data_IF_635858976569
#
_entry.id   IF_635858976569
#
_cell.length_a   1.000
_cell.length_b   1.000
_cell.length_c   1.000
_cell.angle_alpha   90.00
_cell.angle_beta   90.00
_cell.angle_gamma   90.00
#
_symmetry.space_group_name_H-M   'P 1'
#
loop_
_entity.id
_entity.type
_entity.pdbx_description
1 polymer ?
#
# COMPACT_ATOMS: atom_id res chain seq x y z
N UNK A 1 -11.03 -3.43 13.17
CA UNK A 1 -9.55 -3.66 12.37
C UNK A 1 -10.19 -3.27 11.11
N UNK A 2 -9.68 -2.02 10.38
CA UNK A 2 -9.80 -1.93 8.74
C UNK A 2 -8.45 -2.03 8.30
N UNK A 3 -8.28 -2.75 7.76
CA UNK A 3 -7.07 -2.91 6.78
C UNK A 3 -5.94 -1.97 6.15
N UNK A 4 -7.33 -1.58 5.30
CA UNK A 4 -7.06 -0.10 4.35
C UNK A 4 -6.61 1.53 5.11
N UNK A 5 -7.14 1.51 6.22
CA UNK A 5 -6.46 2.34 7.20
C UNK A 5 -4.90 2.36 7.45
N UNK A 6 -4.88 1.08 8.23
CA UNK A 6 -3.64 0.64 8.68
C UNK A 6 -2.90 0.81 7.24
N UNK A 7 -2.91 0.65 6.02
CA UNK A 7 -2.23 0.47 5.21
C UNK A 7 -2.27 1.98 4.60
N UNK A 8 -3.18 2.75 5.14
CA UNK A 8 -3.57 4.20 4.47
C UNK A 8 -2.05 5.32 5.79
N UNK A 9 -1.99 4.56 7.09
CA UNK A 9 -1.25 5.32 7.67
C UNK A 9 0.57 4.83 7.40
N UNK A 10 0.32 3.67 6.59
CA UNK A 10 1.42 3.16 6.60
C UNK A 10 2.44 3.81 5.56
N UNK A 11 1.56 4.14 4.46
CA UNK A 11 2.39 4.73 3.74
C UNK A 11 2.22 6.66 3.53
N UNK A 12 1.20 7.13 4.45
CA UNK A 12 1.81 8.35 4.61
C UNK A 12 3.06 8.48 5.27
N UNK A 13 3.64 7.66 6.25
CA UNK A 13 4.75 7.33 6.91
C UNK A 13 5.74 6.96 6.16
N UNK A 14 6.12 6.36 4.98
CA UNK A 14 7.03 6.03 3.78
C UNK A 14 6.81 7.51 2.94
N UNK A 15 5.81 7.87 2.47
CA UNK A 15 6.08 8.51 1.54
C UNK A 15 5.79 10.09 2.27
N UNK A 16 5.76 10.67 3.13
CA UNK A 16 5.90 12.01 3.92
C UNK A 16 4.50 12.93 3.70
N UNK A 17 3.35 12.03 3.11
CA UNK A 17 2.42 13.30 2.91
C UNK A 17 1.44 12.27 2.33
N UNK A 18 -0.03 12.71 2.75
CA UNK A 18 -1.29 12.28 2.15
C UNK A 18 -1.83 12.16 1.11
N UNK A 19 -1.10 13.17 -0.12
CA UNK A 19 -1.56 13.17 -1.21
C UNK A 19 -0.56 12.02 -1.97
N UNK A 20 0.81 11.77 -1.65
CA UNK A 20 1.74 11.11 -2.10
C UNK A 20 1.47 9.41 -1.77
N UNK A 21 1.00 9.53 -0.44
CA UNK A 21 -0.21 7.93 -0.02
C UNK A 21 -1.00 7.68 -0.83
N UNK A 22 -1.96 8.64 -1.01
CA UNK A 22 -3.44 8.43 -1.80
C UNK A 22 -2.89 7.90 -3.55
N UNK A 23 -2.18 8.84 -3.65
CA UNK A 23 -1.74 8.38 -4.76
C UNK A 23 -1.33 7.37 -5.26
N UNK A 24 -0.37 6.71 -4.63
CA UNK A 24 0.41 5.00 -4.58
C UNK A 24 -0.58 4.43 -4.22
N UNK A 25 -1.44 4.60 -3.47
CA UNK A 25 -2.53 3.46 -3.03
C UNK A 25 -3.57 3.62 -4.11
N UNK A 26 -3.87 4.30 -4.76
CA UNK A 26 -4.55 4.40 -5.59
C UNK A 26 -4.33 4.08 -7.20
N UNK A 27 -3.44 3.79 -7.18
CA UNK A 27 -2.40 3.26 -8.89
C UNK A 27 -2.76 1.96 -8.74
N UNK A 28 -3.51 1.37 -9.73
CA UNK A 28 -3.27 -0.33 -10.18
C UNK A 28 -2.04 -0.85 -10.11
N UNK A 29 -1.64 -1.70 -9.68
CA UNK A 29 0.26 -2.40 -9.70
C UNK A 29 -0.03 -3.98 -10.32
N UNK A 30 0.89 -4.30 -10.80
CA UNK A 30 1.13 -6.10 -11.12
C UNK A 30 1.04 -6.60 -9.39
N UNK A 31 1.61 -5.76 -8.89
CA UNK A 31 1.98 -6.70 -7.71
C UNK A 31 0.80 -6.94 -7.02
N UNK A 32 -0.67 -6.61 -7.45
CA UNK A 32 -1.49 -6.73 -6.77
C UNK A 32 -2.86 -6.80 -8.01
N UNK A 33 -2.29 -7.78 -8.93
CA UNK A 33 -3.37 -8.54 -10.12
C UNK A 33 -3.76 -7.49 -10.49
N UNK A 34 -3.05 -6.31 -10.74
CA UNK A 34 -3.79 -5.07 -11.81
C UNK A 34 -4.65 -4.09 -11.12
N UNK A 35 -5.38 -4.86 -9.68
CA UNK A 35 -5.73 -3.87 -8.72
C UNK A 35 -5.06 -2.63 -7.83
N UNK A 36 -5.61 -1.69 -7.63
CA UNK A 36 -5.22 -1.02 -6.56
C UNK A 36 -5.20 -1.52 -4.94
N UNK A 37 -4.08 -0.86 -4.19
CA UNK A 37 -3.62 -1.35 -3.17
C UNK A 37 -4.83 -1.31 -2.10
N UNK A 38 -5.89 -0.79 -2.20
CA UNK A 38 -6.89 -0.49 -1.70
C UNK A 38 -8.20 -1.24 -2.10
N UNK A 39 -8.28 -1.92 -3.24
CA UNK A 39 -8.93 -2.92 -3.55
C UNK A 39 -8.61 -4.40 -3.66
N UNK A 40 -7.46 -4.59 -3.62
CA UNK A 40 -6.70 -5.52 -3.14
C UNK A 40 -6.82 -5.96 -1.98
N UNK A 41 -6.50 -5.08 -0.68
CA UNK A 41 -7.15 -5.34 0.63
C UNK A 41 -8.14 -5.60 0.76
N UNK A 42 -7.99 -6.86 1.23
CA UNK A 42 -9.91 -7.48 1.62
C UNK A 42 -9.66 -7.85 3.29
N UNK A 43 -8.59 -8.47 3.31
CA UNK A 43 -8.22 -9.62 4.48
C UNK A 43 -6.58 -9.26 5.35
N UNK A 44 -6.06 -9.97 6.27
CA UNK A 44 -4.95 -10.08 6.47
C UNK A 44 -4.48 -10.41 6.01
N UNK A 45 -3.95 -11.54 5.23
CA UNK A 45 -2.74 -12.06 4.43
C UNK A 45 -2.88 -11.09 3.02
N UNK A 46 -3.92 -10.51 2.59
CA UNK A 46 -3.60 -9.40 1.76
C UNK A 46 -3.21 -7.94 2.23
N UNK A 47 -3.24 -7.32 3.04
CA UNK A 47 -2.81 -6.50 3.92
C UNK A 47 -1.39 -6.84 4.39
N UNK A 48 -0.75 -7.87 4.92
CA UNK A 48 0.49 -8.22 5.08
C UNK A 48 1.18 -8.07 3.87
N UNK A 49 0.70 -8.76 2.51
CA UNK A 49 1.32 -8.42 1.12
C UNK A 49 1.55 -7.06 0.87
N UNK A 50 0.38 -6.52 0.59
CA UNK A 50 0.33 -4.88 0.67
C UNK A 50 1.42 -4.17 1.32
N UNK A 51 1.46 -4.62 2.42
CA UNK A 51 2.30 -3.76 3.66
C UNK A 51 4.10 -4.00 3.11
N UNK A 52 4.50 -5.30 3.02
CA UNK A 52 5.67 -6.02 2.39
C UNK A 52 5.88 -5.22 1.35
N UNK A 53 5.16 -4.74 0.47
CA UNK A 53 5.46 -3.99 -1.04
C UNK A 53 5.85 -2.61 -0.25
N UNK A 54 5.01 -1.87 0.41
CA UNK A 54 5.29 -0.45 1.31
C UNK A 54 6.89 -0.57 1.98
N UNK A 55 6.99 -1.52 2.31
CA UNK A 55 7.98 -2.27 3.57
C UNK A 55 9.63 -1.83 2.57
N UNK A 56 9.56 -2.64 1.11
CA UNK A 56 10.29 -2.93 0.24
C UNK A 56 10.74 -1.19 -0.53
N UNK A 57 9.59 -0.79 -0.49
CA UNK A 57 9.84 1.12 -1.25
C UNK A 57 10.49 1.71 -0.25
N UNK A 58 10.32 1.72 1.06
CA UNK A 58 10.82 2.31 1.85
C UNK A 58 12.83 2.16 1.84
N UNK A 59 12.79 0.77 1.09
CA UNK A 59 14.27 0.48 1.40
C UNK A 59 14.99 0.66 0.05
N UNK A 60 14.30 1.58 -0.66
CA UNK A 60 14.52 1.83 -2.35
C UNK A 60 14.75 0.88 -3.17
N UNK A 61 13.57 -0.40 -2.86
CA UNK A 61 12.94 -1.70 -4.22
C UNK A 61 11.89 -0.26 -5.29
N UNK A 62 12.21 -0.73 -6.39
CA UNK A 62 10.82 -0.34 -6.94
C UNK A 62 10.03 -0.90 -6.74
N UNK A 63 8.71 -0.54 -6.94
CA UNK A 63 7.08 -0.36 -6.47
C UNK A 63 6.27 -0.80 -7.61
#
# INVERSE_FOLDING_TARGET
>A
MVFAELLHDQAERIFGGKIKAAVWLSQARAAFDGLTALEYVRDEPTYLHAKETLDRIEHGFAA
#
